data_IF_409440965591
#
_entry.id   IF_409440965591
#
_cell.length_a   1.000
_cell.length_b   1.000
_cell.length_c   1.000
_cell.angle_alpha   90.00
_cell.angle_beta   90.00
_cell.angle_gamma   90.00
#
_symmetry.space_group_name_H-M   'P 1'
#
loop_
_entity.id
_entity.type
_entity.pdbx_description
1 polymer ?
#
# COMPACT_ATOMS: atom_id res chain seq x y z
N UNK A 1 3.34 -6.02 -12.76
CA UNK A 1 4.24 -7.70 -13.56
C UNK A 1 3.27 -7.94 -14.15
N UNK A 2 4.69 -7.89 -15.61
CA UNK A 2 4.55 -8.77 -16.53
C UNK A 2 4.72 -10.05 -16.24
N UNK A 3 3.54 -10.78 -17.06
CA UNK A 3 4.05 -12.30 -16.72
C UNK A 3 4.40 -12.60 -18.32
N UNK A 4 5.23 -13.58 -18.35
CA UNK A 4 5.99 -14.05 -19.29
C UNK A 4 5.78 -15.74 -19.24
N UNK A 5 6.50 -16.92 -19.88
CA UNK A 5 5.84 -18.02 -19.75
C UNK A 5 5.64 -18.79 -18.34
N UNK A 6 4.74 -19.96 -18.15
CA UNK A 6 4.13 -20.59 -17.22
C UNK A 6 5.10 -21.46 -16.79
N UNK A 7 5.37 -21.80 -15.43
CA UNK A 7 6.70 -22.78 -14.94
C UNK A 7 5.90 -23.76 -14.34
N UNK A 8 6.05 -24.94 -14.32
CA UNK A 8 5.63 -26.08 -13.42
C UNK A 8 6.32 -26.24 -12.45
N UNK A 9 5.91 -26.06 -11.19
CA UNK A 9 6.49 -26.10 -9.77
C UNK A 9 6.65 -27.72 -9.29
N UNK A 10 7.56 -28.66 -8.78
CA UNK A 10 7.53 -29.65 -8.09
C UNK A 10 6.64 -29.95 -7.18
N UNK A 11 5.37 -30.65 -8.12
CA UNK A 11 4.38 -30.55 -6.41
C UNK A 11 2.96 -30.85 -7.47
N UNK A 12 1.90 -31.44 -6.48
CA UNK A 12 0.34 -31.75 -7.43
C UNK A 12 -0.96 -30.48 -7.26
N UNK A 13 -0.09 -29.19 -6.96
CA UNK A 13 -0.59 -28.17 -7.29
C UNK A 13 -1.14 -27.49 -8.49
N UNK A 14 -2.13 -27.29 -8.51
CA UNK A 14 -3.21 -26.44 -9.78
C UNK A 14 -2.38 -24.87 -9.90
N UNK A 15 -1.63 -24.28 -8.98
CA UNK A 15 -1.43 -23.17 -8.95
C UNK A 15 -0.44 -22.41 -10.38
N UNK A 16 -1.19 -21.49 -11.07
CA UNK A 16 -0.63 -21.25 -12.06
C UNK A 16 0.29 -19.84 -11.64
N UNK A 17 1.64 -20.59 -11.83
CA UNK A 17 3.02 -20.04 -11.85
C UNK A 17 3.38 -19.65 -12.91
N UNK A 18 4.30 -18.20 -12.94
CA UNK A 18 4.62 -17.47 -14.27
C UNK A 18 6.09 -17.17 -14.28
N UNK A 19 6.96 -16.85 -14.64
CA UNK A 19 8.07 -16.10 -15.35
C UNK A 19 8.12 -14.58 -15.43
N UNK A 20 8.67 -13.73 -14.39
CA UNK A 20 8.22 -12.29 -14.34
C UNK A 20 9.27 -11.79 -15.45
N UNK A 21 8.44 -10.97 -16.83
CA UNK A 21 9.51 -10.76 -17.51
C UNK A 21 9.91 -9.24 -17.33
N UNK A 22 9.05 -8.47 -16.41
CA UNK A 22 9.28 -7.27 -16.04
C UNK A 22 8.57 -7.05 -14.65
N UNK A 23 9.32 -6.06 -13.62
CA UNK A 23 8.58 -5.73 -12.94
C UNK A 23 8.58 -4.64 -12.76
N UNK A 24 7.77 -3.65 -12.83
CA UNK A 24 7.38 -2.05 -12.75
C UNK A 24 6.80 -1.43 -11.84
N UNK A 25 7.41 -0.46 -10.98
CA UNK A 25 6.46 -0.10 -9.62
C UNK A 25 5.54 1.24 -10.05
N UNK A 26 4.67 1.49 -9.62
CA UNK A 26 4.07 2.80 -9.72
C UNK A 26 4.13 3.38 -11.58
N UNK A 27 3.21 2.68 -12.63
CA UNK A 27 3.77 3.66 -13.87
C UNK A 27 3.47 5.19 -13.28
N UNK A 28 3.59 5.53 -14.77
CA UNK A 28 2.75 6.76 -15.08
C UNK A 28 1.20 6.39 -16.15
N UNK A 29 0.22 7.22 -15.98
CA UNK A 29 -1.05 6.84 -16.58
C UNK A 29 -1.53 6.09 -17.74
N UNK A 30 -0.28 6.64 -18.87
CA UNK A 30 -0.28 6.29 -20.56
C UNK A 30 0.72 5.13 -20.16
N UNK A 31 1.41 4.81 -19.33
CA UNK A 31 1.95 3.03 -19.14
C UNK A 31 0.67 2.38 -18.34
N UNK A 32 0.48 2.54 -17.37
CA UNK A 32 -0.05 1.71 -17.04
C UNK A 32 -1.43 1.69 -17.80
N UNK A 33 -2.55 2.31 -18.44
CA UNK A 33 -3.25 1.70 -19.50
C UNK A 33 -2.57 0.87 -20.48
N UNK A 34 -1.78 1.34 -20.64
CA UNK A 34 -1.28 0.43 -21.87
C UNK A 34 -0.66 -1.02 -21.04
N UNK A 35 -1.04 -1.27 -20.11
CA UNK A 35 -0.77 -2.58 -19.10
C UNK A 35 -1.77 -3.48 -19.27
N UNK A 36 -2.90 -2.71 -18.64
CA UNK A 36 -4.39 -2.86 -18.79
C UNK A 36 -4.42 -3.38 -20.21
N UNK A 37 -4.78 -2.49 -21.61
CA UNK A 37 -5.07 -3.10 -22.49
C UNK A 37 -4.39 -4.00 -22.69
N UNK A 38 -2.53 -4.71 -22.47
CA UNK A 38 -2.04 -6.16 -23.09
C UNK A 38 -2.67 -7.12 -22.36
N UNK A 39 -3.22 -6.99 -21.51
CA UNK A 39 -3.93 -8.05 -20.38
C UNK A 39 -2.74 -9.13 -19.42
N UNK A 40 -1.41 -9.14 -20.08
CA UNK A 40 -0.66 -9.89 -19.50
C UNK A 40 0.16 -9.19 -17.87
N UNK A 41 -0.45 -8.15 -17.65
CA UNK A 41 0.15 -7.59 -16.61
C UNK A 41 -0.87 -8.09 -15.24
N UNK A 42 -0.08 -7.87 -14.13
CA UNK A 42 -0.95 -8.24 -12.71
C UNK A 42 -0.18 -7.55 -11.93
N UNK A 43 -1.01 -6.87 -10.91
CA UNK A 43 -1.06 -5.69 -9.95
C UNK A 43 0.29 -6.54 -9.13
N UNK A 44 1.08 -5.69 -7.97
CA UNK A 44 2.01 -6.27 -6.82
C UNK A 44 0.98 -6.24 -5.77
N UNK A 45 0.69 -7.06 -5.51
CA UNK A 45 0.27 -7.19 -3.96
C UNK A 45 1.12 -6.78 -2.63
N UNK A 46 2.32 -6.57 -2.84
CA UNK A 46 3.43 -6.10 -1.68
C UNK A 46 3.97 -7.65 -0.87
N UNK A 47 3.17 -8.57 -1.12
CA UNK A 47 4.02 -9.87 -0.71
C UNK A 47 4.53 -10.76 -1.67
N UNK A 48 5.47 -11.27 -1.01
CA UNK A 48 6.68 -12.10 -1.22
C UNK A 48 7.07 -13.31 -0.54
N UNK A 49 7.42 -14.11 -1.02
CA UNK A 49 8.21 -15.33 -0.89
C UNK A 49 9.72 -15.47 -1.12
N UNK A 50 10.81 -15.66 -0.58
CA UNK A 50 11.92 -16.45 -0.88
C UNK A 50 12.70 -16.75 0.75
N UNK A 51 13.82 -17.57 -0.22
CA UNK A 51 14.84 -18.24 0.54
C UNK A 51 15.88 -16.97 0.96
N UNK A 52 16.37 -16.85 2.55
CA UNK A 52 17.28 -15.63 3.13
C UNK A 52 18.53 -16.08 1.95
N UNK A 53 19.26 -17.15 1.76
CA UNK A 53 20.17 -16.62 0.84
C UNK A 53 19.79 -15.95 -0.33
N UNK A 54 18.57 -16.65 -1.01
CA UNK A 54 18.39 -15.92 -1.82
C UNK A 54 17.98 -14.35 -2.73
N UNK A 55 17.32 -14.17 -1.38
CA UNK A 55 17.01 -12.01 -1.15
C UNK A 55 18.41 -11.76 -0.83
N UNK A 56 19.37 -12.29 -0.36
CA UNK A 56 20.89 -11.75 0.21
C UNK A 56 21.19 -11.63 -0.88
N UNK A 57 21.33 -12.56 -2.25
CA UNK A 57 22.20 -12.71 -3.39
C UNK A 57 21.19 -11.26 -4.15
N UNK A 58 19.72 -11.20 -4.44
CA UNK A 58 20.03 -9.70 -4.72
C UNK A 58 20.08 -8.65 -4.17
N UNK A 59 20.06 -7.99 -2.63
CA UNK A 59 20.66 -7.50 -1.55
C UNK A 59 22.01 -7.35 -2.63
N UNK A 60 22.96 -8.06 -2.60
CA UNK A 60 24.00 -7.80 -2.95
C UNK A 60 24.69 -7.34 -4.07
N UNK A 61 23.58 -7.54 -4.86
CA UNK A 61 23.62 -7.47 -7.02
C UNK A 61 23.00 -6.26 -7.09
N UNK A 62 21.77 -5.56 -6.01
CA UNK A 62 20.83 -4.96 -6.85
C UNK A 62 21.19 -3.41 -5.70
N UNK A 63 21.51 -3.48 -4.04
CA UNK A 63 21.94 -2.92 -2.72
C UNK A 63 22.76 -3.14 -1.99
N UNK A 64 23.98 -2.82 -2.42
CA UNK A 64 25.17 -3.51 -1.55
C UNK A 64 25.11 -2.78 -0.25
N UNK A 65 24.95 -1.63 0.13
CA UNK A 65 24.75 -0.85 0.98
C UNK A 65 23.71 -1.10 2.13
N UNK A 66 22.46 -1.88 1.60
CA UNK A 66 21.33 -2.61 2.57
C UNK A 66 22.29 -4.02 2.70
N UNK A 67 22.90 -4.45 1.89
CA UNK A 67 23.59 -5.51 2.07
C UNK A 67 24.73 -6.06 3.28
N UNK A 68 25.26 -4.91 3.12
CA UNK A 68 26.32 -4.50 4.00
C UNK A 68 25.89 -4.32 5.68
N UNK A 69 24.68 -3.44 5.40
CA UNK A 69 23.54 -2.92 6.81
C UNK A 69 23.02 -4.33 7.73
N UNK A 70 22.86 -5.25 6.59
CA UNK A 70 22.14 -6.67 7.28
C UNK A 70 23.56 -7.27 7.90
N UNK A 71 24.41 -7.42 6.96
CA UNK A 71 26.21 -7.95 7.40
C UNK A 71 25.84 -7.40 9.06
N UNK A 72 26.38 -6.13 8.81
CA UNK A 72 26.55 -5.07 10.26
C UNK A 72 25.21 -6.15 11.75
N UNK A 73 24.28 -5.81 11.19
CA UNK A 73 23.76 -5.82 12.24
C UNK A 73 23.49 -7.36 12.33
N UNK A 74 23.55 -8.45 11.80
CA UNK A 74 23.67 -9.78 11.84
C UNK A 74 24.96 -10.03 12.66
N UNK A 75 25.87 -9.79 12.73
CA UNK A 75 27.19 -9.53 13.71
C UNK A 75 27.11 -9.08 14.35
N UNK A 76 26.24 -8.14 14.63
CA UNK A 76 26.25 -7.10 15.99
C UNK A 76 25.65 -7.44 17.53
N UNK A 77 26.98 -7.23 18.17
CA UNK A 77 26.66 -7.29 19.85
C UNK A 77 25.60 -6.71 20.55
N UNK A 78 25.71 -5.55 20.20
CA UNK A 78 24.27 -4.78 20.39
C UNK A 78 23.67 -4.01 19.25
N UNK A 79 22.42 -4.99 19.03
CA UNK A 79 21.41 -4.36 18.04
C UNK A 79 21.18 -3.42 18.06
N UNK A 80 20.06 -2.82 19.17
CA UNK A 80 19.70 -1.05 19.54
C UNK A 80 20.57 -0.46 18.83
N UNK A 81 22.19 -0.49 19.39
CA UNK A 81 22.80 0.59 19.21
C UNK A 81 23.23 0.62 17.79
N UNK A 82 23.44 -0.65 17.19
CA UNK A 82 23.41 -0.70 15.75
C UNK A 82 22.48 -0.53 14.79
N UNK A 83 21.08 -0.39 14.88
CA UNK A 83 20.00 -0.32 14.29
C UNK A 83 19.93 1.65 14.40
N UNK A 84 19.88 2.40 15.59
CA UNK A 84 20.31 3.99 15.82
C UNK A 84 21.57 4.34 14.94
N UNK A 85 22.70 3.84 15.10
CA UNK A 85 23.52 4.62 14.04
C UNK A 85 23.75 4.07 12.92
N UNK A 86 23.19 2.79 12.33
CA UNK A 86 23.24 2.77 11.03
C UNK A 86 21.87 2.88 10.13
N UNK A 87 20.62 2.53 11.04
CA UNK A 87 19.64 2.91 9.96
C UNK A 87 19.19 4.49 9.20
N UNK A 88 19.29 5.16 10.13
CA UNK A 88 18.99 6.74 9.95
C UNK A 88 20.19 7.50 8.47
N UNK A 89 21.12 6.12 8.23
CA UNK A 89 22.26 6.27 6.99
C UNK A 89 21.80 5.89 6.18
N UNK A 90 21.00 5.16 6.18
CA UNK A 90 20.12 3.64 5.24
C UNK A 90 19.70 4.91 3.75
N UNK A 91 19.71 4.49 2.28
CA UNK A 91 18.86 5.11 1.42
C UNK A 91 17.15 4.96 1.73
N UNK A 92 16.18 5.84 1.61
CA UNK A 92 14.92 5.63 1.61
C UNK A 92 14.46 5.71 0.31
N UNK A 93 14.46 4.07 0.71
CA UNK A 93 14.02 3.38 -1.32
C UNK A 93 13.24 2.18 -0.93
N UNK A 94 12.32 1.85 -1.69
CA UNK A 94 11.01 0.81 -1.55
C UNK A 94 11.78 -1.06 -1.90
N UNK A 95 11.65 -1.95 -1.63
CA UNK A 95 12.02 -3.20 -1.90
C UNK A 95 11.89 -3.39 -3.42
N UNK A 96 10.54 -2.54 -3.50
CA UNK A 96 10.19 -2.63 -5.13
C UNK A 96 11.19 -2.42 -6.46
N UNK A 97 11.50 -0.26 -6.02
CA UNK A 97 12.71 -0.39 -6.77
C UNK A 97 13.92 -0.59 -6.68
N UNK A 98 14.20 -1.07 -5.16
CA UNK A 98 15.50 -1.45 -5.18
C UNK A 98 16.25 -2.60 -5.37
N UNK A 99 14.70 -3.84 -5.54
CA UNK A 99 15.44 -5.31 -6.01
C UNK A 99 14.39 -5.39 -6.63
N UNK A 100 13.07 -5.27 -6.81
CA UNK A 100 12.47 -6.08 -7.53
C UNK A 100 12.01 -5.85 -9.50
N UNK A 101 12.57 -4.78 -9.52
CA UNK A 101 12.57 -3.94 -10.89
C UNK A 101 13.75 -4.26 -11.91
N UNK A 102 15.07 -5.20 -10.82
CA UNK A 102 16.21 -5.43 -10.95
C UNK A 102 16.73 -6.86 -11.32
N UNK A 103 15.47 -7.55 -10.22
CA UNK A 103 15.58 -8.98 -10.08
C UNK A 103 15.59 -9.81 -11.43
N UNK A 104 16.47 -10.78 -11.55
CA UNK A 104 16.30 -11.72 -12.34
C UNK A 104 15.86 -12.82 -12.53
N UNK A 105 15.13 -13.39 -11.01
CA UNK A 105 15.10 -15.02 -10.99
C UNK A 105 13.46 -14.46 -10.38
N UNK A 106 12.58 -13.86 -10.48
CA UNK A 106 11.36 -13.29 -10.36
C UNK A 106 10.22 -14.42 -10.72
N UNK A 107 9.55 -15.43 -10.10
CA UNK A 107 8.12 -15.82 -10.44
C UNK A 107 6.92 -15.60 -9.89
N UNK A 108 6.01 -15.17 -10.34
CA UNK A 108 4.50 -14.58 -9.82
C UNK A 108 3.58 -16.14 -9.76
N UNK A 109 2.92 -15.59 -8.28
CA UNK A 109 1.64 -16.73 -8.34
C UNK A 109 0.43 -15.55 -8.51
N UNK A 110 -0.20 -15.89 -9.53
CA UNK A 110 -1.31 -15.46 -9.47
C UNK A 110 -2.41 -15.62 -8.49
N UNK A 111 -3.06 -14.51 -7.58
CA UNK A 111 -3.97 -14.86 -6.45
C UNK A 111 -5.30 -15.19 -7.16
N UNK A 112 -6.38 -15.68 -6.45
CA UNK A 112 -7.85 -16.21 -7.00
C UNK A 112 -8.42 -15.39 -5.92
N UNK A 113 -8.21 -14.88 -4.91
CA UNK A 113 -8.87 -14.17 -3.78
C UNK A 113 -9.51 -12.43 -3.85
N UNK A 114 -9.54 -11.94 -3.65
CA UNK A 114 -10.25 -10.48 -3.45
C UNK A 114 -9.04 -9.73 -2.69
N UNK A 115 -8.42 -8.91 -3.13
CA UNK A 115 -7.69 -8.41 -3.38
C UNK A 115 -7.42 -6.66 -2.81
N UNK A 116 -7.30 -5.87 -1.72
CA UNK A 116 -7.38 -4.36 -2.21
C UNK A 116 -6.13 -3.43 -0.98
N UNK A 117 -5.23 -2.93 -1.44
CA UNK A 117 -4.17 -2.76 -0.20
C UNK A 117 -4.82 -1.48 0.78
N UNK A 118 -6.03 -1.01 0.58
CA UNK A 118 -6.88 -0.05 1.69
C UNK A 118 -5.79 0.76 1.93
N UNK A 119 -5.39 1.98 0.40
CA UNK A 119 -4.49 2.94 0.53
C UNK A 119 -5.13 4.58 0.53
N UNK A 120 -6.36 4.20 0.48
CA UNK A 120 -7.09 5.73 0.55
C UNK A 120 -8.67 5.38 1.49
N UNK A 121 -8.76 6.56 1.89
CA UNK A 121 -10.51 6.86 2.47
C UNK A 121 -11.45 6.38 0.74
N UNK A 122 -11.34 6.53 -0.10
CA UNK A 122 -11.94 6.00 -1.15
C UNK A 122 -11.95 4.43 -1.10
N UNK A 123 -11.23 3.95 -0.99
CA UNK A 123 -11.42 2.13 -0.43
C UNK A 123 -12.09 2.13 0.41
N UNK A 124 -11.59 2.37 1.61
CA UNK A 124 -12.37 2.39 2.87
C UNK A 124 -13.79 1.99 2.73
N UNK A 125 -14.33 3.46 2.04
CA UNK A 125 -16.10 3.33 1.88
C UNK A 125 -16.54 2.49 1.14
N UNK A 126 -15.50 1.72 0.30
CA UNK A 126 -16.12 0.68 -0.13
C UNK A 126 -16.70 -0.58 0.95
N UNK A 127 -16.32 -0.81 2.41
CA UNK A 127 -16.51 -1.74 3.19
C UNK A 127 -17.53 -0.85 3.96
N UNK A 128 -18.38 0.48 3.87
CA UNK A 128 -19.27 0.53 4.74
C UNK A 128 -20.66 1.03 4.15
N UNK A 129 -21.81 0.75 4.17
CA UNK A 129 -22.77 0.71 4.25
C UNK A 129 -23.01 2.42 3.22
N UNK A 130 -23.94 2.39 2.51
CA UNK A 130 -23.91 3.47 1.62
C UNK A 130 -25.82 3.57 1.44
N UNK A 131 -25.94 4.63 2.21
CA UNK A 131 -27.40 5.57 1.62
C UNK A 131 -27.74 5.56 -0.11
N UNK A 132 -28.67 6.15 -0.01
CA UNK A 132 -29.19 6.01 -1.38
C UNK A 132 -28.83 7.43 -2.30
N UNK A 133 -27.69 8.66 -1.15
CA UNK A 133 -27.25 9.50 -1.68
C UNK A 133 -26.00 9.14 -2.11
N UNK A 134 -25.18 8.05 -2.10
CA UNK A 134 -24.10 7.58 -2.04
C UNK A 134 -23.10 7.85 -0.89
N UNK A 135 -23.60 8.45 0.37
CA UNK A 135 -22.86 8.97 1.37
C UNK A 135 -22.55 7.32 2.24
N UNK A 136 -21.11 7.16 2.74
CA UNK A 136 -20.76 5.75 3.19
C UNK A 136 -20.37 6.44 4.64
N UNK A 137 -20.81 5.13 5.72
CA UNK A 137 -20.42 5.85 7.08
C UNK A 137 -20.58 4.07 7.49
N UNK A 138 -19.70 4.11 8.66
CA UNK A 138 -19.18 3.20 9.22
C UNK A 138 -20.33 3.17 11.11
N UNK A 139 -21.18 4.21 10.69
CA UNK A 139 -22.33 4.42 11.86
C UNK A 139 -23.49 5.11 11.21
N UNK A 140 -24.66 5.18 12.54
CA UNK A 140 -25.30 5.94 12.12
C UNK A 140 -25.38 7.25 11.67
N UNK A 141 -26.09 7.66 10.70
CA UNK A 141 -25.86 8.77 10.10
C UNK A 141 -26.97 9.76 9.69
N UNK A 142 -27.20 11.04 10.33
CA UNK A 142 -28.36 11.66 9.44
C UNK A 142 -27.77 12.97 8.45
N UNK A 143 -29.04 12.66 7.65
CA UNK A 143 -28.05 13.93 5.91
C UNK A 143 -29.40 14.47 5.46
N UNK A 144 -29.07 15.57 5.46
CA UNK A 144 -30.12 16.46 4.51
C UNK A 144 -29.68 17.18 3.56
N UNK A 145 -29.69 16.98 2.17
CA UNK A 145 -29.24 17.61 1.16
C UNK A 145 -27.91 17.36 0.97
N UNK A 146 -27.53 16.04 1.54
CA UNK A 146 -25.93 16.14 1.44
C UNK A 146 -25.88 13.99 0.62
N UNK A 147 -24.60 14.13 -0.15
CA UNK A 147 -23.98 13.29 -1.13
C UNK A 147 -22.77 13.14 -1.06
N UNK A 148 -22.32 11.49 -1.78
CA UNK A 148 -21.03 11.34 -2.01
C UNK A 148 -20.04 11.26 -0.84
N UNK A 149 -20.58 11.82 0.32
CA UNK A 149 -20.13 11.58 2.03
C UNK A 149 -18.84 10.23 2.05
N UNK A 150 -17.88 10.32 2.78
CA UNK A 150 -17.13 9.34 4.00
C UNK A 150 -17.27 9.58 4.99
N UNK A 151 -17.69 9.01 5.77
CA UNK A 151 -18.04 9.01 7.27
C UNK A 151 -17.14 7.79 7.78
N UNK A 152 -16.12 8.41 8.95
CA UNK A 152 -15.61 7.47 9.98
C UNK A 152 -15.84 8.23 10.99
N UNK A 153 -16.44 7.19 12.38
CA UNK A 153 -16.83 7.44 13.32
C UNK A 153 -16.47 6.82 14.34
N UNK A 154 -15.57 6.57 14.98
CA UNK A 154 -15.20 6.26 16.36
C UNK A 154 -16.26 6.27 17.81
N UNK A 155 -16.45 5.67 18.67
CA UNK A 155 -17.50 6.22 19.38
C UNK A 155 -19.00 6.32 18.67
N UNK A 156 -19.58 6.75 19.77
CA UNK A 156 -21.29 7.25 19.58
C UNK A 156 -21.91 8.44 19.45
N UNK A 157 -21.06 9.45 18.82
CA UNK A 157 -21.13 10.61 19.05
C UNK A 157 -21.77 10.73 17.72
N UNK A 158 -23.09 11.39 17.30
CA UNK A 158 -24.04 11.26 16.34
C UNK A 158 -23.35 12.15 15.18
N UNK A 159 -22.97 12.17 13.95
CA UNK A 159 -22.73 12.87 12.99
C UNK A 159 -24.20 13.45 12.12
N UNK A 160 -24.21 14.39 11.99
CA UNK A 160 -25.25 14.86 10.95
C UNK A 160 -24.48 15.94 9.80
N UNK A 161 -25.33 15.71 8.81
CA UNK A 161 -24.23 16.47 7.72
C UNK A 161 -25.82 17.30 7.20
N UNK A 162 -25.44 18.55 6.43
CA UNK A 162 -26.30 19.16 5.83
C UNK A 162 -26.24 20.16 4.81
N UNK A 163 -26.35 19.95 3.49
CA UNK A 163 -26.21 20.77 2.93
C UNK A 163 -24.60 20.53 1.55
N UNK A 164 -23.64 19.18 2.56
CA UNK A 164 -22.70 19.20 2.30
C UNK A 164 -22.26 18.01 1.63
N UNK A 165 -21.02 18.14 0.50
CA UNK A 165 -21.22 16.88 -0.63
C UNK A 165 -19.44 16.97 -0.88
N UNK A 166 -19.35 15.26 -1.38
CA UNK A 166 -17.95 14.97 -1.46
C UNK A 166 -16.78 15.03 -0.70
N UNK A 167 -16.94 15.51 0.83
CA UNK A 167 -16.29 15.39 2.12
C UNK A 167 -15.72 14.06 2.57
N UNK A 168 -15.03 13.91 3.05
CA UNK A 168 -14.34 12.60 4.54
C UNK A 168 -14.25 13.36 5.50
N UNK A 169 -15.33 13.07 6.11
CA UNK A 169 -15.19 13.20 8.03
C UNK A 169 -14.91 12.09 8.77
N UNK A 170 -13.77 11.96 9.24
CA UNK A 170 -12.96 11.31 10.16
C UNK A 170 -12.83 11.52 12.03
N UNK A 171 -13.74 11.14 12.60
CA UNK A 171 -13.81 11.34 13.70
C UNK A 171 -12.79 10.11 15.10
N UNK A 172 -12.04 10.49 15.59
CA UNK A 172 -11.59 9.62 16.20
C UNK A 172 -11.37 10.32 17.97
N UNK A 173 -11.08 9.55 18.68
CA UNK A 173 -11.24 9.43 20.05
C UNK A 173 -10.76 11.45 20.60
N UNK A 174 -9.36 11.52 19.62
CA UNK A 174 -8.77 12.75 20.17
C UNK A 174 -8.60 13.71 18.86
N UNK A 175 -9.29 13.57 17.68
CA UNK A 175 -9.58 14.36 16.22
C UNK A 175 -10.28 14.02 15.45
N UNK A 176 -10.54 15.28 14.44
CA UNK A 176 -11.95 15.38 13.67
C UNK A 176 -10.84 15.87 12.44
N UNK A 177 -11.14 14.94 11.29
CA UNK A 177 -10.87 15.63 10.10
C UNK A 177 -11.57 15.95 9.47
N UNK A 178 -11.35 16.95 8.73
CA UNK A 178 -12.95 17.03 7.63
C UNK A 178 -12.19 17.66 6.55
N UNK A 179 -12.37 17.31 5.35
CA UNK A 179 -11.71 17.19 3.94
C UNK A 179 -12.54 17.25 3.03
N UNK A 180 -12.30 17.68 1.76
CA UNK A 180 -12.81 17.73 0.18
C UNK A 180 -12.26 15.53 0.00
N UNK A 181 -12.95 15.42 -0.57
CA UNK A 181 -13.07 14.05 -1.15
C UNK A 181 -11.67 13.69 -1.89
N UNK A 182 -11.86 14.96 -2.78
CA UNK A 182 -10.88 15.11 -3.98
C UNK A 182 -9.56 15.44 -3.52
N UNK A 183 -9.30 15.83 -1.94
CA UNK A 183 -7.83 15.98 -1.53
C UNK A 183 -7.27 15.20 -1.32
N UNK A 184 -7.47 13.65 -0.78
CA UNK A 184 -7.31 12.99 0.68
C UNK A 184 -5.79 13.37 0.64
N UNK A 185 -5.20 12.40 -0.88
CA UNK A 185 -3.81 12.54 -0.94
C UNK A 185 -2.71 13.75 -0.02
N UNK A 186 -3.46 14.81 0.35
CA UNK A 186 -3.01 16.06 0.95
C UNK A 186 -2.87 15.69 2.32
N UNK A 187 -3.42 15.05 2.75
CA UNK A 187 -3.67 14.78 4.01
C UNK A 187 -2.58 14.93 4.83
N UNK A 188 -1.51 13.74 4.08
CA UNK A 188 -0.17 13.92 4.56
C UNK A 188 0.38 15.20 4.55
N UNK A 189 0.56 16.29 3.94
CA UNK A 189 0.74 17.75 4.27
C UNK A 189 0.02 18.83 5.36
N UNK A 190 -1.23 18.00 5.93
CA UNK A 190 -1.49 18.87 7.00
C UNK A 190 -1.61 18.14 8.54
N UNK A 191 -0.47 16.63 8.76
CA UNK A 191 0.16 16.25 9.64
C UNK A 191 1.62 16.99 9.82
N UNK A 192 2.05 17.21 9.75
CA UNK A 192 3.24 18.23 9.45
C UNK A 192 2.46 19.52 10.30
N UNK A 193 1.53 20.39 10.24
CA UNK A 193 1.37 21.44 10.82
C UNK A 193 -0.14 21.47 11.83
N UNK A 194 0.17 19.89 12.77
CA UNK A 194 -0.98 19.47 13.35
C UNK A 194 -0.27 19.69 14.83
N UNK A 195 -0.69 20.31 16.07
CA UNK A 195 -0.19 19.63 17.34
C UNK A 195 0.90 18.37 17.45
N UNK A 196 1.91 18.69 18.05
CA UNK A 196 2.74 17.45 18.10
C UNK A 196 2.51 16.15 18.83
N UNK A 197 0.81 16.33 19.75
CA UNK A 197 0.07 15.46 20.30
C UNK A 197 -0.43 14.68 19.39
N UNK A 198 -0.56 15.13 17.95
CA UNK A 198 -1.65 14.42 16.79
C UNK A 198 -0.98 14.12 15.79
N UNK A 199 0.65 14.19 15.53
CA UNK A 199 1.31 14.14 14.83
C UNK A 199 2.15 12.96 14.62
#
# INVERSE_FOLDING_TARGET
IEQGEQVRLHGEGKIAVHRVVRFREKPNVDLAESFLRKGNFRWNAGMFVWSVPSVLSEFNRHAPELADFISQVRSSKDLDKTLCERFEKLPRNSFDYAIMEKAERVLVVEASFDWDDVGSWWTVARYFKKDEHGNAANSALTALDSSDNIIFNEGETTIALLGVHNLIIIRTDDAILICHRHQAEKIKNLVGKLPPELQ
#
